data_IF_169300314636
#
_entry.id   IF_169300314636
#
_cell.length_a   1.000
_cell.length_b   1.000
_cell.length_c   1.000
_cell.angle_alpha   90.00
_cell.angle_beta   90.00
_cell.angle_gamma   90.00
#
_symmetry.space_group_name_H-M   'P 1'
#
loop_
_entity.id
_entity.type
_entity.pdbx_description
1 polymer ?
#
# COMPACT_ATOMS: atom_id res chain seq x y z
N UNK A 1 17.00 -25.53 -0.72
CA UNK A 1 16.75 -25.55 -2.07
C UNK A 1 15.75 -26.46 -2.28
N UNK A 2 14.24 -25.94 -2.05
CA UNK A 2 12.96 -26.28 -2.54
C UNK A 2 13.30 -25.91 -3.92
N UNK A 3 13.08 -26.63 -4.76
CA UNK A 3 12.69 -26.29 -6.56
C UNK A 3 12.21 -25.24 -6.82
N UNK A 4 12.81 -24.13 -7.34
CA UNK A 4 12.12 -23.09 -7.58
C UNK A 4 11.20 -22.90 -8.66
N UNK A 5 9.99 -22.16 -8.45
CA UNK A 5 8.56 -22.66 -9.49
C UNK A 5 9.45 -22.72 -10.89
N UNK A 6 8.74 -23.30 -12.05
CA UNK A 6 9.27 -23.10 -13.70
C UNK A 6 9.83 -22.03 -13.87
N UNK A 7 8.62 -20.55 -13.22
CA UNK A 7 9.03 -19.34 -14.01
C UNK A 7 10.39 -18.83 -13.37
N UNK A 8 9.95 -18.80 -12.17
CA UNK A 8 11.79 -18.16 -11.40
C UNK A 8 12.95 -18.69 -12.31
N UNK A 9 12.67 -20.14 -12.95
CA UNK A 9 13.64 -21.12 -12.94
C UNK A 9 14.05 -20.23 -14.90
N UNK A 10 12.74 -19.99 -15.69
CA UNK A 10 12.89 -19.80 -17.13
C UNK A 10 13.50 -18.42 -17.07
N UNK A 11 12.76 -17.43 -16.11
CA UNK A 11 13.43 -15.65 -15.67
C UNK A 11 15.06 -15.92 -16.01
N UNK A 12 15.41 -16.83 -14.25
CA UNK A 12 17.15 -16.96 -14.33
C UNK A 12 18.02 -17.45 -15.50
N UNK A 13 16.91 -18.45 -16.72
CA UNK A 13 17.96 -18.83 -17.85
C UNK A 13 17.95 -18.38 -18.61
N UNK A 14 17.11 -17.48 -18.78
CA UNK A 14 16.96 -16.10 -20.20
C UNK A 14 17.78 -15.38 -19.79
N UNK A 15 17.66 -14.52 -18.69
CA UNK A 15 17.87 -13.05 -18.26
C UNK A 15 19.20 -13.93 -17.10
N UNK A 16 20.28 -13.68 -16.57
CA UNK A 16 21.32 -13.46 -15.82
C UNK A 16 21.83 -12.07 -15.21
N UNK A 17 20.78 -11.25 -14.59
CA UNK A 17 21.41 -10.02 -14.07
C UNK A 17 20.78 -9.50 -13.52
N UNK A 18 20.83 -8.00 -13.03
CA UNK A 18 20.79 -7.23 -12.02
C UNK A 18 18.61 -7.02 -12.06
N UNK A 19 18.59 -6.85 -13.15
CA UNK A 19 16.95 -6.98 -13.66
C UNK A 19 15.90 -8.06 -13.51
N UNK A 20 16.95 -9.42 -13.48
CA UNK A 20 16.08 -10.42 -13.65
C UNK A 20 15.73 -10.25 -12.15
N UNK A 21 16.70 -10.14 -11.40
CA UNK A 21 16.74 -10.46 -9.71
C UNK A 21 15.95 -9.24 -9.43
N UNK A 22 15.70 -8.36 -9.56
CA UNK A 22 14.86 -7.19 -9.45
C UNK A 22 12.90 -7.79 -9.90
N UNK A 23 12.64 -8.37 -11.01
CA UNK A 23 11.88 -9.08 -11.41
C UNK A 23 11.36 -10.41 -10.79
N UNK A 24 11.88 -11.04 -10.05
CA UNK A 24 12.00 -12.13 -9.36
C UNK A 24 12.00 -12.01 -7.83
N UNK A 25 12.52 -10.68 -6.90
CA UNK A 25 11.93 -9.88 -5.77
C UNK A 25 10.88 -9.26 -6.04
N UNK A 26 10.16 -8.88 -6.95
CA UNK A 26 8.80 -8.18 -7.07
C UNK A 26 8.24 -10.12 -7.01
N UNK A 27 8.35 -10.86 -7.71
CA UNK A 27 7.18 -12.13 -7.98
C UNK A 27 7.13 -12.94 -6.27
N UNK A 28 8.18 -12.47 -5.69
CA UNK A 28 8.10 -12.94 -4.25
C UNK A 28 7.83 -12.33 -3.19
N UNK A 29 7.49 -10.72 -3.44
CA UNK A 29 6.93 -9.96 -2.31
C UNK A 29 5.36 -10.32 -2.81
N UNK A 30 4.59 -10.08 -3.99
CA UNK A 30 3.28 -10.62 -4.58
C UNK A 30 2.81 -11.74 -4.14
N UNK A 31 4.06 -12.87 -3.82
CA UNK A 31 3.63 -14.18 -3.24
C UNK A 31 3.50 -14.04 -1.87
N UNK A 32 3.87 -12.72 -1.22
CA UNK A 32 3.75 -12.87 0.24
C UNK A 32 5.23 -13.36 0.91
N UNK A 33 5.87 -13.99 0.37
CA UNK A 33 7.67 -14.35 0.37
C UNK A 33 8.88 -13.25 0.41
N UNK A 34 8.30 -11.97 1.24
CA UNK A 34 8.89 -10.93 1.21
C UNK A 34 10.12 -11.19 2.10
N UNK A 35 10.74 -12.17 2.67
CA UNK A 35 12.12 -12.54 3.07
C UNK A 35 12.81 -13.04 1.87
N UNK A 36 12.26 -13.52 1.04
CA UNK A 36 13.00 -13.90 -0.20
C UNK A 36 13.22 -12.85 -1.53
N UNK A 37 12.05 -12.13 -1.13
CA UNK A 37 12.12 -10.77 -2.14
C UNK A 37 13.40 -9.88 -1.40
N UNK A 38 13.76 -9.52 -0.34
CA UNK A 38 14.80 -9.21 0.15
C UNK A 38 16.21 -9.62 -0.32
N UNK A 39 16.45 -11.27 -0.57
CA UNK A 39 17.28 -11.46 -0.55
C UNK A 39 17.91 -11.44 -2.02
N UNK A 40 16.93 -11.14 -3.08
CA UNK A 40 16.89 -11.56 -4.32
C UNK A 40 17.37 -9.78 -4.73
N UNK A 41 16.28 -9.07 -4.17
CA UNK A 41 17.06 -7.60 -3.79
C UNK A 41 18.52 -7.18 -3.71
N UNK A 42 18.88 -8.01 -2.52
CA UNK A 42 20.65 -7.53 -2.76
C UNK A 42 21.65 -8.56 -3.24
N UNK A 43 20.56 -9.38 -4.12
CA UNK A 43 21.69 -10.08 -5.04
C UNK A 43 21.67 -8.61 -6.57
N UNK A 44 20.79 -7.72 -6.61
CA UNK A 44 20.70 -6.93 -8.06
C UNK A 44 21.32 -5.92 -7.37
N UNK A 45 21.62 -5.31 -6.49
CA UNK A 45 22.05 -4.70 -5.40
C UNK A 45 23.63 -5.08 -5.43
N UNK A 46 24.12 -6.07 -5.57
CA UNK A 46 25.47 -6.70 -5.01
C UNK A 46 26.03 -6.76 -6.47
N UNK A 47 25.35 -6.84 -7.42
CA UNK A 47 25.22 -6.62 -9.31
C UNK A 47 25.85 -5.08 -9.74
N UNK A 48 25.05 -4.26 -8.63
CA UNK A 48 24.91 -3.18 -9.09
C UNK A 48 24.53 -2.19 -8.12
N UNK A 49 26.00 -2.15 -7.84
CA UNK A 49 26.04 -1.08 -6.10
C UNK A 49 26.28 -0.33 -6.17
N UNK A 50 26.29 0.97 -7.60
CA UNK A 50 25.95 2.09 -7.75
C UNK A 50 24.19 2.05 -8.32
N UNK A 51 23.74 1.54 -8.49
CA UNK A 51 22.02 1.61 -8.79
C UNK A 51 21.27 1.91 -7.49
N UNK A 52 20.65 3.49 -7.14
CA UNK A 52 20.10 3.77 -6.37
C UNK A 52 18.67 3.08 -6.24
N UNK A 53 18.53 2.52 -7.14
CA UNK A 53 16.79 1.95 -7.00
C UNK A 53 16.77 0.75 -6.24
N UNK A 54 18.17 0.05 -6.31
CA UNK A 54 18.00 -1.10 -5.58
C UNK A 54 18.18 -1.34 -3.81
N UNK A 55 18.84 0.38 -3.27
CA UNK A 55 18.90 0.91 -2.26
C UNK A 55 17.13 1.28 -1.91
N UNK A 56 16.42 1.64 -2.82
CA UNK A 56 15.49 2.19 -2.52
C UNK A 56 14.52 1.21 -2.30
N UNK A 57 14.57 0.14 -2.98
CA UNK A 57 13.78 -1.17 -2.82
C UNK A 57 14.15 -2.25 -1.61
N UNK A 58 14.96 -1.71 -1.38
CA UNK A 58 15.62 -2.63 0.08
C UNK A 58 14.63 -1.91 1.12
N UNK A 59 14.64 -0.29 0.99
CA UNK A 59 14.24 0.15 2.25
C UNK A 59 12.33 -0.03 2.51
N UNK A 60 12.00 0.25 1.43
CA UNK A 60 11.01 -0.67 0.90
C UNK A 60 10.44 -1.86 1.48
N UNK A 61 11.07 -3.13 1.40
CA UNK A 61 10.77 -4.39 1.70
C UNK A 61 10.71 -4.06 2.80
N UNK A 62 11.98 -3.54 3.68
CA UNK A 62 12.57 -3.85 5.36
C UNK A 62 11.05 -3.13 5.96
N UNK A 63 10.32 -1.90 5.25
CA UNK A 63 9.11 -1.53 5.91
C UNK A 63 8.08 -2.04 5.61
N UNK A 64 7.77 -3.05 4.54
CA UNK A 64 7.03 -3.82 4.59
C UNK A 64 7.25 -4.78 5.25
N UNK A 65 8.08 -5.20 6.24
CA UNK A 65 8.29 -6.59 7.22
C UNK A 65 8.34 -5.57 8.70
N UNK A 66 8.11 -4.42 8.86
CA UNK A 66 8.20 -2.98 9.60
C UNK A 66 8.87 -3.50 10.41
N UNK A 67 10.28 -3.45 9.48
CA UNK A 67 12.11 -2.89 10.17
C UNK A 67 12.22 -1.27 9.88
N UNK A 68 11.59 -0.78 10.02
CA UNK A 68 11.80 0.44 9.97
C UNK A 68 13.43 0.98 10.70
N UNK A 69 13.87 0.81 10.98
CA UNK A 69 15.36 0.81 11.81
C UNK A 69 16.26 0.76 10.61
N UNK A 70 15.89 -0.73 10.06
CA UNK A 70 16.96 -1.19 8.74
C UNK A 70 16.37 -0.06 7.73
N UNK A 71 15.08 0.02 7.85
CA UNK A 71 14.41 1.07 6.45
C UNK A 71 15.35 2.49 6.43
N UNK A 72 15.52 2.97 7.60
CA UNK A 72 16.15 4.24 7.84
C UNK A 72 17.24 4.01 7.60
N UNK A 73 18.20 3.04 7.51
CA UNK A 73 19.52 2.84 7.48
C UNK A 73 20.01 2.81 5.98
N UNK A 74 19.10 2.11 5.41
CA UNK A 74 19.32 2.43 3.72
C UNK A 74 18.73 3.40 3.23
N UNK A 75 17.71 4.61 3.63
CA UNK A 75 17.67 5.68 3.07
C UNK A 75 17.33 6.56 4.50
N UNK A 76 18.43 7.32 4.92
CA UNK A 76 18.29 7.99 6.05
C UNK A 76 17.81 9.16 5.80
N UNK A 77 17.11 9.85 4.59
CA UNK A 77 16.12 10.64 4.16
C UNK A 77 15.23 10.18 3.44
N UNK A 78 14.19 9.86 4.13
CA UNK A 78 12.81 8.83 3.45
C UNK A 78 12.18 10.02 2.73
N UNK A 79 11.89 8.83 1.33
CA UNK A 79 10.65 9.62 0.25
C UNK A 79 9.57 9.35 0.92
N UNK A 80 8.61 9.65 -0.10
CA UNK A 80 6.95 9.85 0.50
C UNK A 80 6.36 8.26 0.34
N UNK A 81 6.92 7.26 0.15
CA UNK A 81 7.04 5.87 0.30
C UNK A 81 7.23 4.87 1.68
N UNK A 82 8.53 5.55 2.18
CA UNK A 82 9.09 5.21 3.33
C UNK A 82 8.21 6.05 4.42
N UNK A 83 7.77 7.33 4.32
CA UNK A 83 7.20 7.94 5.40
C UNK A 83 5.61 7.59 5.17
N UNK A 84 5.24 7.09 4.53
CA UNK A 84 3.87 6.68 4.30
C UNK A 84 3.61 5.12 5.10
N UNK A 85 4.86 4.59 4.91
CA UNK A 85 4.52 3.23 5.89
C UNK A 85 5.17 3.02 7.10
N UNK A 86 5.61 4.08 7.41
CA UNK A 86 6.07 4.82 8.98
C UNK A 86 4.91 5.56 9.58
N UNK A 87 3.89 5.82 8.65
CA UNK A 87 2.76 6.98 9.31
C UNK A 87 3.47 8.24 9.74
N UNK A 88 4.39 8.50 9.30
CA UNK A 88 5.22 10.19 9.70
C UNK A 88 4.38 11.02 8.66
N UNK A 89 2.87 11.30 9.47
CA UNK A 89 1.97 12.16 8.10
C UNK A 89 2.23 13.60 7.95
N UNK A 90 3.09 14.13 9.70
CA UNK A 90 2.98 15.71 9.23
C UNK A 90 4.31 15.90 8.09
N UNK A 91 5.63 15.23 8.23
CA UNK A 91 6.57 15.17 7.45
C UNK A 91 6.57 14.56 5.96
N UNK A 92 5.40 14.00 5.43
CA UNK A 92 5.16 12.80 4.40
C UNK A 92 4.28 14.78 3.75
N UNK A 93 3.62 15.21 4.58
CA UNK A 93 2.80 16.35 3.97
C UNK A 93 3.83 17.42 3.48
N UNK A 94 4.83 18.01 4.54
CA UNK A 94 5.69 18.89 4.08
C UNK A 94 6.49 18.40 2.68
N UNK A 95 6.70 17.64 2.75
CA UNK A 95 7.63 16.59 1.54
C UNK A 95 6.73 16.77 -0.14
N UNK A 96 5.77 16.19 0.40
CA UNK A 96 4.98 16.04 -0.81
C UNK A 96 3.96 17.60 -1.21
N UNK A 97 3.83 17.98 -0.57
CA UNK A 97 3.58 19.63 -0.88
C UNK A 97 4.78 20.08 -1.59
N UNK A 98 5.72 20.02 -0.69
CA UNK A 98 7.08 20.61 -1.71
C UNK A 98 7.14 20.17 -3.32
N UNK A 99 6.94 18.61 -3.68
CA UNK A 99 7.29 17.86 -4.55
C UNK A 99 5.96 18.75 -5.46
N UNK A 100 4.70 18.58 -5.08
CA UNK A 100 3.38 19.37 -5.43
C UNK A 100 3.68 20.36 -6.45
N UNK A 101 4.68 21.28 -5.87
CA UNK A 101 5.24 22.16 -6.76
C UNK A 101 5.79 22.24 -8.15
N UNK A 102 6.67 20.87 -8.24
CA UNK A 102 7.86 20.51 -9.50
C UNK A 102 7.36 19.76 -10.29
N UNK A 103 5.95 18.57 -9.76
CA UNK A 103 5.34 17.96 -10.63
C UNK A 103 3.61 18.03 -9.66
N UNK A 104 2.88 19.49 -10.56
CA UNK A 104 1.28 19.44 -9.99
C UNK A 104 0.65 17.95 -10.97
N UNK A 105 1.06 17.68 -11.39
CA UNK A 105 -0.11 16.64 -12.67
C UNK A 105 0.46 15.39 -11.66
N UNK A 106 1.38 14.75 -10.82
CA UNK A 106 1.70 13.52 -10.34
C UNK A 106 0.43 13.32 -9.32
N UNK A 107 0.27 11.76 -10.01
CA UNK A 107 -1.39 11.29 -9.17
C UNK A 107 -0.75 10.36 -7.66
N UNK A 108 0.66 10.21 -7.75
CA UNK A 108 1.04 9.43 -6.69
C UNK A 108 1.69 10.30 -5.80
N UNK A 109 2.22 11.68 -5.85
CA UNK A 109 2.35 12.90 -4.78
C UNK A 109 0.80 12.85 -4.83
N UNK A 110 -0.23 13.52 -5.45
CA UNK A 110 -0.92 14.01 -4.81
C UNK A 110 -2.05 12.66 -4.26
N UNK A 111 -2.21 11.68 -4.04
CA UNK A 111 -2.60 10.48 -3.15
C UNK A 111 -1.94 10.09 -2.20
N UNK A 112 -0.88 10.69 -2.08
CA UNK A 112 -0.10 10.13 -0.63
C UNK A 112 -0.01 11.01 -0.08
N UNK A 113 -0.18 12.65 -0.47
CA UNK A 113 -0.82 13.92 0.22
C UNK A 113 -2.06 13.64 0.70
N UNK A 114 -3.12 13.71 -0.10
CA UNK A 114 -4.25 13.58 0.49
C UNK A 114 -4.92 12.00 1.30
N UNK A 115 -3.63 11.50 1.42
CA UNK A 115 -4.10 10.26 2.43
C UNK A 115 -3.55 10.97 3.39
N UNK A 116 -2.55 10.99 3.53
CA UNK A 116 -2.09 12.12 4.90
C UNK A 116 -2.54 13.25 5.36
N UNK A 117 -3.52 13.60 4.49
CA UNK A 117 -4.15 14.83 4.87
C UNK A 117 -6.19 14.22 5.52
N UNK A 118 -6.68 13.01 5.00
CA UNK A 118 -7.47 12.62 6.29
C UNK A 118 -7.16 11.75 7.01
N UNK A 119 -4.97 11.43 7.22
CA UNK A 119 -5.17 10.73 8.38
C UNK A 119 -5.08 11.52 9.36
N UNK A 120 -4.77 12.73 8.97
CA UNK A 120 -4.84 14.01 10.01
C UNK A 120 -6.24 15.03 10.38
N UNK A 121 -7.09 14.50 9.32
CA UNK A 121 -8.39 14.73 9.66
C UNK A 121 -8.74 16.18 8.62
N UNK A 122 -7.77 16.43 7.76
CA UNK A 122 -7.51 17.78 7.28
C UNK A 122 -8.17 17.34 5.63
N UNK A 123 -9.81 17.07 5.86
CA UNK A 123 -10.40 16.39 4.56
C UNK A 123 -10.99 17.45 3.50
N UNK A 124 -11.05 18.64 4.16
CA UNK A 124 -11.05 19.75 2.92
C UNK A 124 -10.11 20.13 2.40
N UNK A 125 -8.72 19.79 2.52
CA UNK A 125 -7.17 19.77 1.86
C UNK A 125 -7.23 19.17 0.67
N UNK A 126 -7.39 17.19 0.94
CA UNK A 126 -7.96 16.57 0.59
C UNK A 126 -8.55 16.80 -1.04
N UNK A 127 -9.89 17.27 -0.39
CA UNK A 127 -10.39 18.18 -2.12
C UNK A 127 -9.91 18.73 -2.26
N UNK A 128 -9.49 19.82 -2.10
CA UNK A 128 -8.19 20.54 -3.04
C UNK A 128 -7.07 20.04 -4.02
N UNK A 129 -6.65 19.32 -3.38
CA UNK A 129 -5.62 18.28 -4.03
C UNK A 129 -6.26 17.42 -4.88
N UNK A 130 -7.30 17.02 -4.91
CA UNK A 130 -7.78 15.89 -6.22
C UNK A 130 -8.98 16.81 -6.38
N UNK A 131 -9.11 17.82 -6.51
CA UNK A 131 -10.52 18.53 -7.18
C UNK A 131 -9.85 19.07 -8.77
N UNK A 132 -8.38 18.33 -9.23
CA UNK A 132 -8.15 19.05 -10.64
C UNK A 132 -7.58 17.83 -11.21
N UNK A 133 -7.74 16.32 -10.55
CA UNK A 133 -7.08 15.26 -11.43
C UNK A 133 -8.23 14.49 -12.28
N UNK A 134 -9.27 15.10 -11.99
CA UNK A 134 -10.55 14.36 -12.97
C UNK A 134 -11.57 13.29 -11.80
N UNK A 135 -11.23 13.28 -10.95
CA UNK A 135 -11.93 12.09 -9.56
C UNK A 135 -13.02 13.60 -9.61
N UNK A 136 -14.19 12.37 -9.14
CA UNK A 136 -14.29 11.35 -9.26
C UNK A 136 -14.42 10.41 -10.75
N UNK A 137 -15.36 11.23 -11.60
CA UNK A 137 -15.54 10.92 -12.79
C UNK A 137 -14.46 10.12 -13.63
N UNK A 138 -13.24 10.44 -13.65
CA UNK A 138 -11.76 9.55 -14.33
C UNK A 138 -12.48 7.97 -14.02
N UNK A 139 -12.45 7.52 -13.08
CA UNK A 139 -12.81 6.23 -12.41
C UNK A 139 -14.44 5.89 -12.64
N UNK A 140 -14.83 6.12 -12.62
CA UNK A 140 -16.55 6.00 -12.31
C UNK A 140 -17.05 5.87 -13.96
N UNK A 141 -16.67 6.91 -15.13
CA UNK A 141 -17.34 6.71 -16.29
C UNK A 141 -16.14 6.64 -17.37
N UNK A 142 -15.10 6.68 -16.87
CA UNK A 142 -14.13 6.86 -17.87
C UNK A 142 -12.82 5.14 -17.94
N UNK A 143 -11.88 4.98 -18.53
CA UNK A 143 -10.83 3.76 -18.28
C UNK A 143 -9.62 4.07 -16.84
N UNK A 144 -10.02 3.46 -15.81
CA UNK A 144 -8.91 3.28 -14.83
C UNK A 144 -7.26 3.96 -15.37
N UNK A 145 -6.97 4.84 -14.95
CA UNK A 145 -5.40 5.21 -15.70
C UNK A 145 -4.41 4.24 -14.89
N UNK A 146 -4.35 4.07 -13.23
CA UNK A 146 -3.51 3.69 -12.39
C UNK A 146 -3.91 3.76 -11.48
N UNK A 147 -3.18 2.51 -10.88
CA UNK A 147 -3.75 1.93 -9.57
C UNK A 147 -3.56 2.95 -8.16
N UNK A 148 -2.63 4.15 -8.18
CA UNK A 148 -2.96 5.53 -7.50
C UNK A 148 -3.73 6.18 -8.02
N UNK A 149 -4.61 5.88 -8.97
CA UNK A 149 -5.87 6.38 -9.10
C UNK A 149 -7.10 6.22 -7.96
N UNK A 150 -6.91 4.70 -8.46
CA UNK A 150 -8.05 4.28 -7.22
C UNK A 150 -7.66 4.10 -5.85
N UNK A 151 -6.48 4.56 -5.62
CA UNK A 151 -6.26 4.90 -4.35
C UNK A 151 -6.24 6.25 -4.09
N UNK A 152 -6.28 6.91 -5.30
CA UNK A 152 -6.78 8.63 -4.76
C UNK A 152 -8.76 8.52 -4.86
N UNK A 153 -9.30 7.90 -5.36
CA UNK A 153 -10.55 7.76 -5.79
C UNK A 153 -10.97 7.27 -4.15
N UNK A 154 -10.34 5.90 -3.85
CA UNK A 154 -10.26 5.31 -2.45
C UNK A 154 -10.51 6.66 -1.48
N UNK A 155 -9.41 7.85 -1.52
CA UNK A 155 -8.81 8.83 -0.28
C UNK A 155 -9.97 9.97 -0.88
N UNK A 156 -10.21 10.20 -1.99
CA UNK A 156 -11.57 11.38 -1.87
C UNK A 156 -12.63 11.02 -1.16
N UNK A 157 -13.14 9.46 -1.24
CA UNK A 157 -14.59 8.79 -1.20
C UNK A 157 -14.47 9.14 0.95
N UNK A 158 -13.41 8.81 1.55
CA UNK A 158 -13.04 9.00 2.88
C UNK A 158 -12.84 10.56 3.38
N UNK A 159 -12.29 11.45 2.48
CA UNK A 159 -12.57 12.71 2.57
C UNK A 159 -14.08 13.45 2.60
N UNK A 160 -14.78 12.79 1.66
CA UNK A 160 -16.28 13.73 1.51
C UNK A 160 -16.80 12.99 2.71
N UNK A 161 -16.79 11.30 3.06
CA UNK A 161 -17.64 11.14 4.03
C UNK A 161 -17.02 11.14 5.49
N UNK A 162 -15.86 11.89 5.47
CA UNK A 162 -15.14 12.59 6.98
C UNK A 162 -15.45 14.27 6.89
N UNK A 163 -16.24 14.73 5.87
CA UNK A 163 -16.52 15.92 5.87
C UNK A 163 -17.71 16.05 6.60
N UNK A 164 -18.78 14.69 5.99
CA UNK A 164 -20.12 14.44 6.90
C UNK A 164 -21.13 15.48 6.31
N UNK A 165 -20.71 16.48 5.66
CA UNK A 165 -22.00 17.05 4.94
C UNK A 165 -23.09 16.40 4.38
N UNK A 166 -24.37 16.49 4.29
CA UNK A 166 -25.37 15.90 3.24
C UNK A 166 -24.74 15.80 1.86
N UNK A 167 -24.42 16.68 1.03
CA UNK A 167 -24.06 16.14 -0.06
C UNK A 167 -22.86 15.58 -0.18
N UNK A 168 -21.46 15.90 1.16
CA UNK A 168 -20.82 15.33 0.50
C UNK A 168 -20.67 13.88 0.73
N UNK A 169 -21.58 13.47 2.02
CA UNK A 169 -22.00 12.12 1.92
C UNK A 169 -22.85 11.56 1.11
N UNK A 170 -23.76 12.06 0.53
CA UNK A 170 -24.42 11.74 -1.02
C UNK A 170 -23.35 11.15 -2.01
N UNK A 171 -22.58 12.06 -2.11
CA UNK A 171 -21.17 11.93 -3.16
C UNK A 171 -20.45 10.76 -2.82
N UNK A 172 -20.13 10.63 -1.21
CA UNK A 172 -19.42 9.22 -0.92
C UNK A 172 -19.82 8.33 -1.02
N UNK A 173 -21.09 8.39 -1.08
CA UNK A 173 -22.26 7.14 -1.19
C UNK A 173 -22.16 6.20 -2.43
N UNK A 174 -22.26 7.20 -3.38
CA UNK A 174 -22.32 6.93 -4.64
C UNK A 174 -21.26 6.10 -5.28
N UNK A 175 -19.68 7.17 -5.31
CA UNK A 175 -18.36 6.48 -4.88
C UNK A 175 -18.69 5.11 -4.29
N UNK A 176 -19.36 4.80 -3.32
CA UNK A 176 -18.79 3.20 -2.39
C UNK A 176 -19.41 2.43 -3.30
N UNK A 177 -20.71 2.86 -4.16
CA UNK A 177 -21.81 1.66 -4.60
C UNK A 177 -20.83 1.30 -5.85
N UNK A 178 -19.58 2.45 -6.65
CA UNK A 178 -18.61 1.45 -6.88
C UNK A 178 -18.04 0.16 -7.12
N UNK A 179 -17.77 0.28 -5.58
CA UNK A 179 -16.99 -1.16 -5.25
C UNK A 179 -17.66 -1.98 -4.79
N UNK A 180 -19.48 -1.98 -4.90
CA UNK A 180 -20.04 -3.18 -5.07
C UNK A 180 -20.96 -3.75 -6.86
N UNK A 181 -20.46 -2.55 -7.16
CA UNK A 181 -21.24 -3.04 -8.72
C UNK A 181 -19.81 -2.68 -10.04
N UNK A 182 -19.29 -1.97 -9.51
CA UNK A 182 -17.83 -1.46 -10.62
C UNK A 182 -17.05 -2.74 -11.28
N UNK A 183 -16.38 -2.50 -11.85
CA UNK A 183 -15.77 -3.62 -12.81
C UNK A 183 -14.68 -4.65 -12.00
N UNK A 184 -14.28 -3.94 -10.97
CA UNK A 184 -13.51 -4.24 -10.31
C UNK A 184 -14.04 -5.10 -8.98
N UNK A 185 -14.47 -6.32 -9.78
CA UNK A 185 -15.23 -7.22 -8.53
C UNK A 185 -13.54 -8.38 -8.23
N UNK A 186 -13.42 -7.79 -6.39
CA UNK A 186 -12.33 -9.21 -5.55
C UNK A 186 -13.07 -8.64 -4.53
N UNK A 187 -12.80 -9.97 -3.40
CA UNK A 187 -13.33 -10.05 -2.41
C UNK A 187 -12.06 -10.46 -1.36
N UNK A 188 -10.77 -10.29 -2.17
CA UNK A 188 -9.19 -10.57 -1.09
C UNK A 188 -8.62 -9.65 -0.93
N UNK A 189 -8.06 -9.52 0.11
CA UNK A 189 -6.37 -8.75 0.24
C UNK A 189 -7.40 -7.03 0.50
N UNK A 190 -6.63 -6.29 -0.60
CA UNK A 190 -6.30 -4.48 -0.97
C UNK A 190 -8.35 -5.05 -1.42
N UNK A 191 -8.68 -5.26 -2.25
CA UNK A 191 -9.95 -4.85 -2.86
C UNK A 191 -11.24 -5.40 -1.49
N UNK A 192 -10.62 -6.55 -0.49
CA UNK A 192 -11.45 -6.43 0.71
C UNK A 192 -11.56 -5.18 1.54
N UNK A 193 -10.19 -4.83 1.38
CA UNK A 193 -9.99 -3.42 2.20
C UNK A 193 -10.96 -2.26 1.75
N UNK A 194 -10.98 -2.19 0.40
CA UNK A 194 -12.03 -1.03 -0.38
C UNK A 194 -13.12 -1.06 0.11
N UNK A 195 -13.55 -2.51 -0.32
CA UNK A 195 -14.65 -2.95 -0.19
C UNK A 195 -15.28 -2.46 1.36
N UNK A 196 -14.91 -2.98 2.31
CA UNK A 196 -14.97 -2.93 3.95
C UNK A 196 -15.35 -1.61 4.36
N UNK A 197 -14.48 -0.61 3.26
CA UNK A 197 -14.58 0.76 3.24
C UNK A 197 -15.55 1.11 2.97
N UNK A 198 -16.00 0.95 1.56
CA UNK A 198 -17.07 1.49 1.25
C UNK A 198 -18.59 1.41 1.96
N UNK A 199 -18.63 0.01 2.58
CA UNK A 199 -19.91 -1.13 2.96
C UNK A 199 -19.33 -0.10 4.35
N UNK A 200 -18.80 0.20 4.96
CA UNK A 200 -18.86 1.16 6.00
C UNK A 200 -19.49 2.39 5.87
N UNK A 201 -19.12 3.46 4.72
CA UNK A 201 -19.79 4.46 4.21
C UNK A 201 -21.12 4.54 3.70
N UNK A 202 -21.55 3.20 3.05
CA UNK A 202 -22.88 3.22 2.97
C UNK A 202 -23.43 2.58 4.62
N UNK A 203 -23.29 3.41 5.85
CA UNK A 203 -23.74 2.36 6.84
C UNK A 203 -24.07 0.61 7.10
N UNK A 204 -23.23 -0.04 6.30
CA UNK A 204 -23.44 -1.64 5.92
C UNK A 204 -22.77 -1.84 6.98
N UNK A 205 -22.76 -1.68 8.25
CA UNK A 205 -21.05 -2.10 9.42
C UNK A 205 -21.05 -3.41 9.61
N UNK A 206 -22.30 -4.02 9.47
CA UNK A 206 -22.46 -5.61 9.95
C UNK A 206 -21.80 -6.27 8.31
N UNK A 207 -21.98 -6.05 7.14
CA UNK A 207 -21.25 -6.51 6.25
C UNK A 207 -19.86 -5.87 6.06
N UNK A 208 -19.35 -4.86 6.27
CA UNK A 208 -18.74 -4.13 6.51
C UNK A 208 -17.55 -5.29 7.60
N UNK A 209 -17.71 -5.54 8.50
CA UNK A 209 -16.99 -6.53 9.19
C UNK A 209 -17.04 -7.82 8.83
N UNK A 210 -17.90 -8.18 8.30
CA UNK A 210 -17.63 -9.64 7.58
C UNK A 210 -16.73 -9.53 6.70
N UNK A 211 -16.55 -8.66 5.63
CA UNK A 211 -15.72 -8.24 4.47
C UNK A 211 -14.16 -8.43 5.33
N UNK A 212 -14.10 -7.57 5.83
CA UNK A 212 -12.36 -6.92 6.40
C UNK A 212 -11.94 -8.29 6.96
N UNK A 213 -11.99 -9.35 7.34
CA UNK A 213 -11.44 -10.43 7.84
C UNK A 213 -10.72 -11.05 6.70
N UNK A 214 -11.48 -11.16 5.19
CA UNK A 214 -10.80 -11.33 4.53
C UNK A 214 -9.42 -10.76 3.46
N UNK A 215 -9.24 -9.18 4.23
CA UNK A 215 -8.15 -9.07 3.89
C UNK A 215 -6.86 -9.96 4.31
N UNK A 216 -7.09 -10.79 5.19
CA UNK A 216 -5.81 -11.74 5.53
C UNK A 216 -5.45 -12.87 4.58
N UNK A 217 -6.45 -13.03 3.60
CA UNK A 217 -6.30 -14.35 2.85
C UNK A 217 -5.65 -13.84 1.58
N UNK A 218 -4.80 -12.52 1.87
CA UNK A 218 -4.18 -12.40 0.55
C UNK A 218 -2.88 -12.43 1.30
N UNK A 219 -1.92 -13.02 0.19
CA UNK A 219 -0.66 -13.68 -0.15
C UNK A 219 0.36 -12.54 0.04
N UNK A 220 0.38 -10.87 -0.38
CA UNK A 220 0.79 -9.96 0.02
C UNK A 220 0.29 -9.12 1.09
N UNK A 221 1.25 -9.17 1.82
CA UNK A 221 1.14 -7.84 3.14
C UNK A 221 0.42 -7.12 2.84
N UNK A 222 -0.99 -5.91 3.13
CA UNK A 222 -1.67 -5.18 3.01
C UNK A 222 -0.47 -3.86 4.05
N UNK A 223 -0.69 -2.65 3.58
CA UNK A 223 -0.26 -1.29 3.94
C UNK A 223 -1.22 -0.96 4.72
N UNK A 224 -0.43 -1.10 6.18
CA UNK A 224 -1.23 -0.48 7.34
C UNK A 224 -1.71 0.50 7.31
N UNK A 225 -1.00 1.50 7.02
CA UNK A 225 -1.66 3.08 6.59
C UNK A 225 -3.60 2.89 6.18
N UNK A 226 -3.55 1.92 5.12
CA UNK A 226 -5.09 1.94 4.73
C UNK A 226 -6.02 1.32 5.57
N UNK A 227 -5.29 0.30 6.36
CA UNK A 227 -6.29 -0.58 7.08
C UNK A 227 -6.37 0.55 8.82
N UNK A 228 -5.56 0.94 9.64
CA UNK A 228 -5.23 2.04 10.14
C UNK A 228 -5.97 3.30 10.26
N UNK A 229 -5.52 4.19 8.93
CA UNK A 229 -5.78 5.28 9.26
C UNK A 229 -6.91 6.33 8.19
N UNK A 230 -7.48 5.42 7.36
CA UNK A 230 -8.72 5.64 6.69
C UNK A 230 -10.00 5.92 7.21
N UNK A 231 -10.59 6.64 7.13
CA UNK A 231 -11.42 7.54 7.90
C UNK A 231 -12.95 6.00 8.30
N UNK A 232 -13.34 5.65 7.26
CA UNK A 232 -14.20 4.76 6.97
C UNK A 232 -13.76 3.40 8.12
N UNK A 233 -12.90 3.00 8.82
CA UNK A 233 -12.65 2.04 9.87
C UNK A 233 -12.42 2.90 11.51
N UNK A 234 -12.56 4.30 11.23
CA UNK A 234 -12.10 5.02 12.89
C UNK A 234 -12.98 4.44 13.72
N UNK A 235 -14.32 4.10 13.03
CA UNK A 235 -15.71 3.35 13.94
C UNK A 235 -15.14 1.93 14.49
N UNK A 236 -14.00 0.92 14.02
CA UNK A 236 -13.67 -0.37 14.07
C UNK A 236 -12.89 -0.30 15.35
N UNK A 237 -11.95 0.71 15.87
CA UNK A 237 -11.23 0.78 16.34
C UNK A 237 -11.29 -0.21 17.58
N UNK A 238 -12.38 -0.89 18.32
CA UNK A 238 -12.60 -1.20 19.46
C UNK A 238 -12.96 -2.65 19.05
N UNK A 239 -13.53 -2.97 17.43
CA UNK A 239 -14.40 -4.33 17.01
C UNK A 239 -13.27 -5.29 16.79
N UNK A 240 -14.28 -6.55 17.28
CA UNK A 240 -12.69 -8.09 17.34
C UNK A 240 -12.35 -8.02 16.09
N UNK A 241 -13.28 -8.01 15.10
CA UNK A 241 -12.72 -8.49 13.36
C UNK A 241 -11.84 -7.26 13.12
N UNK A 242 -11.85 -6.06 13.41
CA UNK A 242 -10.98 -5.29 13.14
C UNK A 242 -9.42 -5.51 13.75
N UNK A 243 -9.49 -5.70 14.96
CA UNK A 243 -8.44 -5.54 15.64
C UNK A 243 -7.60 -7.35 15.42
N UNK A 244 -8.43 -8.29 15.41
CA UNK A 244 -7.90 -9.17 14.94
C UNK A 244 -7.44 -9.53 13.64
N UNK A 245 -7.87 -8.53 12.27
CA UNK A 245 -6.84 -8.09 11.11
C UNK A 245 -5.45 -7.52 11.37
N UNK A 246 -5.59 -6.10 12.40
CA UNK A 246 -4.12 -5.44 12.60
C UNK A 246 -3.30 -6.69 13.36
N UNK A 247 -3.92 -7.23 14.01
CA UNK A 247 -2.98 -8.45 15.17
C UNK A 247 -2.28 -9.95 13.43
N UNK A 248 -3.09 -10.02 13.03
CA UNK A 248 -2.40 -10.73 12.18
C UNK A 248 -1.37 -10.53 11.16
N UNK A 249 -1.83 -9.26 10.97
CA UNK A 249 -0.61 -8.40 9.78
C UNK A 249 0.83 -8.81 10.59
N UNK A 250 0.61 -7.79 11.73
CA UNK A 250 1.80 -7.35 12.74
C UNK A 250 2.73 -9.09 12.92
N UNK A 251 1.96 -9.92 13.08
CA UNK A 251 2.34 -11.38 13.57
C UNK A 251 2.63 -11.93 12.11
N UNK A 252 2.19 -11.64 10.80
CA UNK A 252 2.82 -11.73 9.83
C UNK A 252 4.36 -11.27 9.40
N UNK A 253 4.46 -10.28 9.86
CA UNK A 253 5.62 -8.82 9.77
C UNK A 253 6.79 -9.51 10.92
N UNK A 254 6.51 -10.24 11.91
CA UNK A 254 7.07 -10.43 12.58
C UNK A 254 7.47 -11.98 12.11
N UNK A 255 6.64 -12.84 11.99
CA UNK A 255 7.33 -13.82 11.21
C UNK A 255 8.57 -13.65 10.30
N UNK A 256 8.36 -12.76 9.72
CA UNK A 256 9.37 -12.23 8.26
C UNK A 256 10.55 -12.07 8.74
N UNK A 257 10.57 -11.31 9.52
CA UNK A 257 11.36 -10.90 10.33
C UNK A 257 12.11 -11.95 11.07
N UNK A 258 11.57 -12.83 11.81
CA UNK A 258 12.15 -13.82 12.13
C UNK A 258 13.02 -14.99 11.35
N UNK A 259 12.48 -14.71 10.47
CA UNK A 259 13.03 -15.95 9.33
C UNK A 259 14.00 -15.12 8.52
N UNK A 260 13.97 -13.65 8.52
CA UNK A 260 14.96 -13.04 7.59
C UNK A 260 16.79 -13.53 7.43
N UNK A 261 17.37 -14.00 8.41
CA UNK A 261 18.26 -13.79 8.76
C UNK A 261 18.51 -15.63 8.32
N UNK A 262 17.96 -16.35 8.23
CA UNK A 262 17.97 -17.56 7.62
C UNK A 262 17.82 -17.77 6.17
N UNK A 263 16.82 -16.67 5.61
CA UNK A 263 16.51 -16.77 4.27
C UNK A 263 18.44 -16.00 3.39
N UNK A 264 18.34 -14.79 4.40
CA UNK A 264 19.70 -14.13 3.82
C UNK A 264 20.94 -15.48 3.70
N UNK A 265 21.48 -16.01 4.93
CA UNK A 265 22.22 -16.74 5.20
C UNK A 265 21.96 -18.15 4.01
N UNK A 266 20.81 -18.54 3.35
CA UNK A 266 20.44 -19.98 2.54
C UNK A 266 20.73 -19.28 1.14
N UNK A 267 20.43 -17.83 0.40
CA UNK A 267 20.88 -17.39 -0.31
C UNK A 267 22.30 -16.69 -0.84
N UNK A 268 23.44 -16.55 0.59
CA UNK A 268 24.51 -16.33 0.44
C UNK A 268 24.60 -14.86 0.23
N UNK A 269 23.53 -13.73 0.62
CA UNK A 269 23.76 -12.44 0.67
C UNK A 269 23.72 -12.17 2.47
N UNK A 270 24.46 -10.49 2.43
CA UNK A 270 24.36 -9.96 3.29
C UNK A 270 23.89 -8.62 3.60
N UNK A 271 23.15 -7.74 4.30
CA UNK A 271 22.73 -6.66 3.78
C UNK A 271 23.75 -5.75 4.13
#
# INVERSE_FOLDING_TARGET
MEKLPPVITDIEELFDNAESYSVIAWLKEMSGEVDQAIAWTLRARDLEPENPDHVYRLADLYATIGDFETALQLEPQPGLGLLFQMRRWEELIDQAEFLMIDDPSNIDIRFMLSFAYNATGQFESTLHVLSTTGLPDSVIDDEVRSIAELEAFMTLMNALAGIGTKETLELAQSMADYWETGPWHGDIGWLATWRACGLAILDRHEEALQMLPRVKESAWLARQPAIRDSWCFGGYAEEPAYLDVLREQEERRARLREKLPATLAEFGVEL
#
